data_IF_534110940667
#
_entry.id   IF_534110940667
#
_cell.length_a   1.000
_cell.length_b   1.000
_cell.length_c   1.000
_cell.angle_alpha   90.00
_cell.angle_beta   90.00
_cell.angle_gamma   90.00
#
_symmetry.space_group_name_H-M   'P 1'
#
loop_
_entity.id
_entity.type
_entity.pdbx_description
1 polymer ?
#
# COMPACT_ATOMS: atom_id res chain seq x y z
N UNK A 1 -9.20 7.08 -42.50
CA UNK A 1 -9.30 8.47 -42.59
C UNK A 1 -8.09 8.73 -41.39
N UNK A 2 -7.16 9.76 -42.25
CA UNK A 2 -5.68 10.18 -40.91
C UNK A 2 -6.10 10.46 -40.38
N UNK A 3 -5.05 10.68 -38.92
CA UNK A 3 -4.98 11.59 -38.07
C UNK A 3 -4.77 12.93 -38.04
N UNK A 4 -4.43 14.07 -37.30
CA UNK A 4 -3.26 14.97 -36.98
C UNK A 4 -3.18 14.53 -35.43
N UNK A 5 -2.32 14.75 -35.44
CA UNK A 5 -1.18 15.66 -33.95
C UNK A 5 -0.82 16.88 -34.44
N UNK A 6 -0.40 17.31 -33.47
CA UNK A 6 -0.20 17.71 -31.97
C UNK A 6 -0.13 19.18 -32.25
N UNK A 7 0.35 20.52 -30.82
CA UNK A 7 1.49 20.72 -30.39
C UNK A 7 1.95 20.86 -28.61
N UNK A 8 2.85 20.31 -28.52
CA UNK A 8 3.78 20.99 -27.24
C UNK A 8 3.53 22.24 -26.38
N UNK A 9 4.04 21.01 -25.30
CA UNK A 9 4.00 22.00 -24.07
C UNK A 9 4.96 23.41 -24.11
N UNK A 10 4.57 24.12 -23.32
CA UNK A 10 5.97 25.18 -22.61
C UNK A 10 5.51 24.68 -21.07
N UNK A 11 6.76 25.14 -20.16
CA UNK A 11 7.90 25.65 -19.98
C UNK A 11 8.05 25.34 -18.75
N UNK A 12 9.39 24.84 -18.20
CA UNK A 12 9.87 24.79 -16.93
C UNK A 12 10.54 26.27 -16.81
N UNK A 13 9.83 26.73 -15.66
CA UNK A 13 10.33 27.87 -14.76
C UNK A 13 10.67 27.71 -13.04
N UNK A 14 11.94 27.71 -13.37
CA UNK A 14 12.97 27.68 -12.07
C UNK A 14 12.91 29.00 -11.59
N UNK A 15 12.48 29.73 -10.49
CA UNK A 15 12.66 30.24 -9.81
C UNK A 15 12.78 29.95 -8.18
N UNK A 16 13.48 30.39 -7.01
CA UNK A 16 13.94 29.97 -5.52
C UNK A 16 13.10 31.02 -5.25
N UNK A 17 12.26 30.55 -4.54
CA UNK A 17 11.74 31.66 -3.12
C UNK A 17 12.64 31.11 -1.87
N UNK A 18 13.87 31.55 -1.70
CA UNK A 18 14.36 31.45 -0.36
C UNK A 18 13.52 32.59 0.06
N UNK A 19 12.78 31.69 1.24
CA UNK A 19 12.04 32.32 2.42
C UNK A 19 13.08 31.98 3.48
N UNK A 20 13.83 33.15 4.26
CA UNK A 20 14.73 33.02 5.01
C UNK A 20 13.75 32.97 6.41
N UNK A 21 14.40 31.92 7.38
CA UNK A 21 13.48 32.04 8.94
C UNK A 21 13.79 33.49 9.71
N UNK A 22 12.87 33.71 10.70
CA UNK A 22 12.55 35.33 11.53
C UNK A 22 14.41 34.95 12.49
N UNK A 23 15.23 35.91 12.33
CA UNK A 23 16.06 36.26 13.17
C UNK A 23 15.44 36.94 14.23
N UNK A 24 15.35 36.06 15.42
CA UNK A 24 15.80 36.27 16.98
C UNK A 24 16.40 37.04 17.50
N UNK A 25 16.03 38.38 17.72
CA UNK A 25 17.01 39.53 18.15
C UNK A 25 17.48 38.88 19.70
N UNK A 26 18.54 38.57 19.67
CA UNK A 26 19.17 38.30 21.54
C UNK A 26 20.08 39.32 21.34
N UNK A 27 19.76 40.13 21.81
CA UNK A 27 20.26 41.14 22.68
C UNK A 27 21.21 40.58 23.96
N UNK A 28 21.80 39.63 23.93
CA UNK A 28 22.61 39.56 25.35
C UNK A 28 23.74 40.93 25.39
N UNK A 29 23.52 40.93 26.25
CA UNK A 29 24.63 42.41 26.82
C UNK A 29 25.73 41.84 27.89
N UNK A 30 27.02 41.84 27.48
CA UNK A 30 28.07 41.47 27.93
C UNK A 30 28.25 42.65 29.09
N UNK A 31 27.80 41.57 30.45
CA UNK A 31 27.96 42.68 31.73
C UNK A 31 29.02 41.77 32.71
N UNK A 32 30.36 42.26 32.19
CA UNK A 32 31.94 41.83 33.02
C UNK A 32 31.73 43.00 33.81
N UNK A 33 31.77 42.25 35.43
CA UNK A 33 31.92 43.59 36.16
C UNK A 33 32.00 42.01 37.95
N UNK A 34 33.42 41.58 37.52
CA UNK A 34 34.22 41.04 38.84
C UNK A 34 34.85 42.23 39.26
N UNK A 35 33.91 42.39 40.42
CA UNK A 35 34.81 42.54 42.15
C UNK A 35 34.10 42.08 43.15
N UNK A 36 34.95 40.92 43.44
CA UNK A 36 34.44 40.57 44.81
C UNK A 36 36.26 39.84 45.28
N UNK A 37 37.68 40.37 45.23
CA UNK A 37 38.44 40.00 46.24
C UNK A 37 38.01 39.57 47.21
N UNK A 38 38.72 38.65 47.65
CA UNK A 38 38.78 38.49 49.06
C UNK A 38 37.65 37.80 49.95
N UNK A 39 37.02 36.43 50.00
CA UNK A 39 36.93 35.52 51.30
C UNK A 39 35.34 35.22 50.82
N UNK A 40 35.15 34.05 50.38
CA UNK A 40 33.51 33.75 49.80
C UNK A 40 34.02 31.65 49.76
N UNK A 41 33.98 31.04 50.75
CA UNK A 41 33.65 29.74 50.69
C UNK A 41 32.93 29.28 49.64
N UNK A 42 33.16 28.70 48.54
CA UNK A 42 31.70 28.35 47.66
C UNK A 42 31.35 27.39 48.08
N UNK A 43 30.00 27.59 48.85
CA UNK A 43 29.20 26.99 48.83
C UNK A 43 28.44 27.03 47.44
N UNK A 44 27.69 26.48 46.79
CA UNK A 44 27.15 26.67 45.39
C UNK A 44 25.87 26.61 46.20
N UNK A 45 25.15 27.80 45.22
CA UNK A 45 24.07 28.48 45.49
C UNK A 45 22.90 27.11 45.69
N UNK A 46 22.01 27.41 47.00
CA UNK A 46 21.35 26.01 46.94
C UNK A 46 19.78 26.27 45.87
N UNK A 47 20.00 25.00 45.51
CA UNK A 47 19.12 24.49 44.31
C UNK A 47 19.77 24.40 42.84
N UNK A 48 21.13 24.49 42.47
CA UNK A 48 21.69 24.19 41.45
C UNK A 48 21.96 22.61 41.79
N UNK A 49 21.59 21.96 40.97
CA UNK A 49 21.96 20.02 41.01
C UNK A 49 23.75 19.93 40.98
N UNK A 50 23.70 18.90 42.04
CA UNK A 50 24.95 18.26 41.64
C UNK A 50 25.69 17.99 40.51
N UNK A 51 26.78 18.01 39.83
CA UNK A 51 27.69 18.14 38.99
C UNK A 51 27.17 15.74 38.14
N UNK A 52 26.87 15.48 39.24
CA UNK A 52 26.47 13.91 39.63
C UNK A 52 25.12 13.52 38.65
N UNK A 53 24.18 14.51 40.18
CA UNK A 53 22.61 14.55 39.41
C UNK A 53 22.54 15.09 38.27
N UNK A 54 23.27 15.78 36.89
CA UNK A 54 23.45 15.75 36.01
C UNK A 54 23.13 15.21 35.13
N UNK A 55 24.98 14.51 35.22
CA UNK A 55 24.99 13.31 34.75
C UNK A 55 24.37 12.29 35.26
N UNK A 56 23.48 11.35 35.92
CA UNK A 56 22.59 10.68 35.74
C UNK A 56 21.36 11.18 35.15
N UNK A 57 21.00 12.02 35.11
CA UNK A 57 19.54 12.12 34.68
C UNK A 57 20.22 12.53 33.01
N UNK A 58 21.19 13.12 32.55
CA UNK A 58 21.89 13.12 31.17
C UNK A 58 21.87 11.22 30.53
N UNK A 59 22.00 10.75 31.30
CA UNK A 59 22.29 8.93 30.86
C UNK A 59 20.70 8.27 31.37
N UNK A 60 20.14 8.91 31.85
CA UNK A 60 18.75 8.48 31.77
C UNK A 60 17.60 8.90 30.50
N UNK A 61 18.16 10.27 30.85
CA UNK A 61 17.52 10.82 28.98
C UNK A 61 17.81 10.38 27.87
N UNK A 62 19.60 9.82 27.74
CA UNK A 62 19.94 8.76 26.91
C UNK A 62 19.28 7.30 26.64
N UNK A 63 18.69 6.86 27.57
CA UNK A 63 18.41 5.53 27.89
C UNK A 63 16.85 5.81 27.48
N UNK A 64 16.41 6.79 27.28
CA UNK A 64 14.91 6.95 27.13
C UNK A 64 15.08 6.83 25.55
N UNK A 65 15.93 7.88 25.17
CA UNK A 65 15.71 8.21 23.42
C UNK A 65 16.44 6.85 22.62
N UNK A 66 17.42 6.18 23.55
CA UNK A 66 17.94 4.87 22.68
C UNK A 66 16.44 3.82 22.70
N UNK A 67 15.71 3.48 23.72
CA UNK A 67 14.63 2.94 23.67
C UNK A 67 13.66 3.28 22.87
N UNK A 68 13.27 4.86 22.78
CA UNK A 68 12.31 5.24 22.07
C UNK A 68 12.68 4.95 20.34
N UNK A 69 14.08 4.94 19.95
CA UNK A 69 14.77 5.07 19.02
C UNK A 69 14.37 3.29 18.41
N UNK A 70 14.37 2.48 19.03
CA UNK A 70 14.29 0.98 19.03
C UNK A 70 12.84 0.65 18.97
N UNK A 71 12.25 1.46 19.54
CA UNK A 71 10.69 1.21 19.43
C UNK A 71 9.83 1.59 18.26
N UNK A 72 10.89 2.52 17.85
CA UNK A 72 10.39 3.26 16.40
C UNK A 72 10.83 2.40 15.07
N UNK A 73 11.84 1.86 14.89
CA UNK A 73 12.97 1.11 14.24
C UNK A 73 11.76 -0.26 14.07
N UNK A 74 11.34 -0.72 15.05
CA UNK A 74 10.38 -2.17 15.54
C UNK A 74 8.93 -2.03 14.40
N UNK A 75 8.75 -0.57 15.06
CA UNK A 75 7.39 0.07 14.64
C UNK A 75 7.91 0.31 12.84
N UNK A 76 8.84 0.54 11.95
CA UNK A 76 8.58 0.72 11.27
C UNK A 76 8.85 -0.65 10.12
N UNK A 77 9.73 -1.51 10.94
CA UNK A 77 9.80 -2.72 9.80
C UNK A 77 8.67 -3.25 10.30
N UNK A 78 7.51 -3.04 10.74
CA UNK A 78 6.05 -3.89 10.95
C UNK A 78 5.48 -3.29 10.40
N UNK A 79 5.47 -1.40 9.79
CA UNK A 79 4.74 -1.18 9.19
C UNK A 79 4.95 -1.37 7.53
N UNK A 80 6.47 -1.74 7.08
CA UNK A 80 7.17 -2.18 5.84
C UNK A 80 6.51 -3.99 5.68
N UNK A 81 6.27 -4.68 6.47
CA UNK A 81 6.02 -6.17 6.51
C UNK A 81 4.54 -6.00 6.18
N UNK A 82 3.44 -5.30 6.54
CA UNK A 82 1.99 -4.97 6.86
C UNK A 82 1.63 -4.74 5.48
N UNK A 83 2.58 -3.50 4.96
CA UNK A 83 2.51 -3.39 3.31
C UNK A 83 2.86 -3.95 2.24
N UNK A 84 3.92 -4.62 2.29
CA UNK A 84 3.85 -5.88 1.72
C UNK A 84 3.33 -6.93 1.30
N UNK A 85 2.88 -7.21 2.80
CA UNK A 85 1.81 -8.19 3.11
C UNK A 85 0.12 -7.69 1.87
N UNK A 86 0.07 -5.90 2.26
CA UNK A 86 -1.62 -5.86 1.15
C UNK A 86 -0.92 -5.40 -0.08
N UNK A 87 0.49 -4.94 0.05
CA UNK A 87 0.67 -5.47 -1.94
C UNK A 87 0.18 -6.59 -2.60
N UNK A 88 1.16 -7.89 -1.83
CA UNK A 88 0.96 -9.43 -2.01
C UNK A 88 -0.56 -10.03 -2.09
N UNK A 89 -1.16 -9.15 -1.30
CA UNK A 89 -2.67 -9.27 -1.94
C UNK A 89 -3.34 -8.74 -2.99
N UNK A 90 -3.06 -7.93 -3.02
CA UNK A 90 -3.03 -6.99 -4.60
C UNK A 90 -3.17 -7.48 -5.89
N UNK A 91 -1.61 -8.10 -5.56
CA UNK A 91 -0.94 -8.78 -6.97
C UNK A 91 -1.60 -10.47 -7.23
N UNK A 92 -2.19 -10.96 -5.81
CA UNK A 92 -3.13 -12.22 -5.86
C UNK A 92 -4.63 -11.67 -6.80
N UNK A 93 -5.02 -10.53 -6.17
CA UNK A 93 -5.99 -10.29 -6.51
C UNK A 93 -6.42 -10.22 -8.26
N UNK A 94 -4.85 -8.94 -8.45
CA UNK A 94 -5.16 -8.83 -10.20
C UNK A 94 -4.59 -10.15 -11.36
N UNK A 95 -3.88 -10.95 -10.14
CA UNK A 95 -3.21 -12.58 -11.40
C UNK A 95 -4.71 -13.23 -11.41
N UNK A 96 -6.19 -13.34 -10.25
CA UNK A 96 -6.71 -13.97 -10.69
C UNK A 96 -8.12 -13.25 -11.30
N UNK A 97 -8.22 -11.83 -11.77
CA UNK A 97 -8.48 -11.18 -12.24
C UNK A 97 -8.23 -11.22 -13.91
N UNK A 98 -6.99 -11.31 -14.30
CA UNK A 98 -6.51 -11.42 -15.61
C UNK A 98 -6.83 -12.78 -16.55
N UNK A 99 -6.86 -13.79 -15.72
CA UNK A 99 -7.61 -15.01 -15.98
C UNK A 99 -8.87 -14.73 -17.35
N UNK A 100 -8.92 -14.68 -18.21
CA UNK A 100 -9.33 -14.75 -19.13
C UNK A 100 -10.39 -16.40 -19.43
N UNK A 101 -11.67 -15.76 -19.19
CA UNK A 101 -12.88 -17.14 -19.22
C UNK A 101 -13.76 -16.18 -20.45
N UNK A 102 -13.22 -17.19 -21.51
CA UNK A 102 -14.05 -17.51 -22.66
C UNK A 102 -15.49 -18.55 -22.88
N UNK A 103 -16.12 -17.93 -23.38
CA UNK A 103 -17.32 -18.70 -23.56
C UNK A 103 -16.99 -19.47 -24.68
N UNK A 104 -18.08 -20.90 -24.44
CA UNK A 104 -17.72 -22.27 -25.22
C UNK A 104 -18.82 -21.66 -26.39
N UNK A 105 -18.20 -21.95 -27.72
CA UNK A 105 -19.04 -21.89 -28.72
C UNK A 105 -20.25 -22.77 -28.72
N UNK A 106 -21.25 -23.01 -29.07
CA UNK A 106 -22.56 -23.71 -28.97
C UNK A 106 -22.19 -24.22 -30.32
N UNK A 107 -22.96 -25.84 -30.72
CA UNK A 107 -23.04 -26.02 -31.87
C UNK A 107 -24.49 -25.56 -32.37
N UNK A 108 -23.74 -25.91 -33.79
CA UNK A 108 -24.84 -25.30 -34.82
C UNK A 108 -26.24 -25.47 -34.79
N UNK A 109 -27.51 -24.71 -34.79
CA UNK A 109 -28.73 -25.54 -34.67
C UNK A 109 -29.33 -26.13 -35.65
N UNK A 110 -29.76 -27.46 -35.21
CA UNK A 110 -30.33 -28.45 -36.58
C UNK A 110 -31.47 -27.96 -37.41
N UNK A 111 -31.19 -27.70 -38.26
CA UNK A 111 -32.05 -27.34 -39.36
C UNK A 111 -32.54 -28.51 -40.44
N UNK A 112 -33.68 -29.04 -39.81
CA UNK A 112 -34.67 -29.87 -40.58
C UNK A 112 -34.70 -30.04 -42.01
N UNK A 113 -35.13 -28.34 -42.14
CA UNK A 113 -35.07 -28.33 -43.89
C UNK A 113 -33.60 -28.40 -44.81
N UNK A 114 -32.66 -28.38 -44.01
CA UNK A 114 -32.06 -29.40 -44.66
C UNK A 114 -31.38 -30.37 -45.05
N UNK A 115 -31.87 -30.63 -43.97
CA UNK A 115 -31.98 -32.56 -43.99
C UNK A 115 -33.13 -33.67 -45.04
N UNK A 116 -33.98 -32.81 -45.41
CA UNK A 116 -34.63 -33.56 -46.82
C UNK A 116 -34.13 -33.40 -47.64
N UNK A 117 -32.71 -32.95 -48.27
CA UNK A 117 -32.10 -32.60 -49.61
C UNK A 117 -31.76 -34.02 -49.71
N UNK A 118 -31.41 -35.17 -47.93
CA UNK A 118 -30.60 -36.23 -48.31
C UNK A 118 -31.16 -37.77 -48.72
N UNK A 119 -30.36 -38.13 -48.48
CA UNK A 119 -31.22 -39.67 -47.82
C UNK A 119 -31.76 -40.45 -46.59
N UNK A 120 -32.55 -40.99 -46.36
CA UNK A 120 -33.15 -41.30 -44.85
C UNK A 120 -31.87 -42.01 -44.07
N UNK A 121 -31.03 -42.92 -44.99
CA UNK A 121 -29.47 -43.44 -44.29
C UNK A 121 -28.43 -42.44 -43.85
N UNK A 122 -28.49 -40.91 -44.81
CA UNK A 122 -28.11 -39.99 -44.28
C UNK A 122 -28.58 -39.45 -43.27
N UNK A 123 -29.76 -38.93 -43.53
CA UNK A 123 -30.56 -38.49 -42.14
C UNK A 123 -30.29 -38.82 -40.92
N UNK A 124 -29.95 -40.18 -40.83
CA UNK A 124 -30.11 -40.68 -39.59
C UNK A 124 -28.71 -40.58 -38.96
N UNK A 125 -27.42 -41.17 -39.99
CA UNK A 125 -26.39 -40.63 -39.93
C UNK A 125 -25.92 -39.38 -39.27
N UNK A 126 -26.23 -38.44 -39.57
CA UNK A 126 -26.17 -37.19 -39.48
C UNK A 126 -27.08 -36.41 -38.34
N UNK A 127 -28.11 -37.09 -38.03
CA UNK A 127 -28.69 -36.65 -36.90
C UNK A 127 -28.11 -37.23 -35.17
N UNK A 128 -27.57 -38.88 -35.62
CA UNK A 128 -26.76 -39.35 -34.80
C UNK A 128 -25.42 -38.54 -34.09
N UNK A 129 -24.57 -37.71 -35.28
CA UNK A 129 -23.76 -37.00 -35.43
C UNK A 129 -23.91 -36.08 -34.57
N UNK A 130 -24.53 -35.58 -34.86
CA UNK A 130 -25.17 -34.06 -33.82
C UNK A 130 -25.68 -34.40 -32.88
N UNK A 131 -26.54 -35.73 -32.16
CA UNK A 131 -26.58 -35.95 -30.76
C UNK A 131 -25.46 -36.11 -30.25
N UNK A 132 -24.45 -37.01 -30.56
CA UNK A 132 -22.98 -37.24 -29.99
C UNK A 132 -22.55 -35.48 -29.34
N UNK A 133 -22.73 -34.98 -30.60
CA UNK A 133 -21.83 -33.44 -30.96
C UNK A 133 -22.52 -32.51 -29.81
N UNK A 134 -23.80 -32.62 -30.36
CA UNK A 134 -24.50 -31.78 -28.66
C UNK A 134 -24.14 -32.26 -27.05
N UNK A 135 -24.55 -33.57 -27.18
CA UNK A 135 -23.64 -34.59 -25.80
C UNK A 135 -22.49 -33.95 -24.97
N UNK A 136 -21.66 -34.36 -26.21
CA UNK A 136 -20.42 -33.74 -25.93
C UNK A 136 -20.21 -31.81 -25.39
N UNK A 137 -20.80 -31.46 -26.28
CA UNK A 137 -20.70 -29.93 -26.19
C UNK A 137 -21.38 -29.59 -24.41
N UNK A 138 -22.29 -30.43 -24.41
CA UNK A 138 -23.31 -30.34 -22.54
C UNK A 138 -22.39 -30.51 -21.66
N UNK A 139 -21.75 -31.48 -21.40
CA UNK A 139 -20.46 -32.26 -20.77
C UNK A 139 -19.60 -31.00 -20.65
N UNK A 140 -18.59 -30.23 -21.41
CA UNK A 140 -18.10 -29.64 -21.57
C UNK A 140 -18.06 -28.17 -21.17
N UNK A 141 -19.70 -27.77 -21.61
CA UNK A 141 -20.35 -26.62 -20.66
C UNK A 141 -20.17 -26.74 -19.36
N UNK A 142 -20.45 -28.15 -18.68
CA UNK A 142 -20.77 -28.25 -17.44
C UNK A 142 -19.90 -28.07 -16.83
N UNK A 143 -18.45 -28.45 -17.26
CA UNK A 143 -17.17 -28.59 -16.75
C UNK A 143 -16.73 -27.33 -16.75
N UNK A 144 -16.84 -26.18 -17.95
CA UNK A 144 -16.83 -24.95 -17.68
C UNK A 144 -17.56 -23.84 -16.77
N UNK A 145 -19.05 -24.37 -16.74
CA UNK A 145 -19.52 -23.72 -15.46
C UNK A 145 -18.86 -23.75 -14.17
N UNK A 146 -18.56 -25.14 -13.97
CA UNK A 146 -17.66 -25.10 -12.45
C UNK A 146 -16.36 -24.64 -12.47
N UNK A 147 -15.23 -24.67 -13.43
CA UNK A 147 -14.17 -23.49 -13.17
C UNK A 147 -14.55 -22.68 -13.56
N UNK A 148 -16.05 -21.80 -13.80
CA UNK A 148 -16.33 -20.50 -14.19
C UNK A 148 -16.49 -20.16 -12.42
N UNK A 149 -17.19 -20.86 -11.99
CA UNK A 149 -17.60 -20.92 -10.56
C UNK A 149 -16.60 -20.61 -9.17
N UNK A 150 -15.79 -22.16 -9.30
CA UNK A 150 -14.29 -21.94 -8.72
C UNK A 150 -13.48 -20.14 -8.98
N UNK A 151 -13.38 -20.10 -10.33
CA UNK A 151 -12.43 -18.54 -10.06
C UNK A 151 -13.54 -17.16 -9.39
N UNK A 152 -14.88 -17.38 -9.39
CA UNK A 152 -15.60 -16.65 -8.47
C UNK A 152 -15.19 -16.65 -7.42
N UNK A 153 -15.25 -18.05 -6.58
CA UNK A 153 -14.92 -17.94 -5.62
C UNK A 153 -13.53 -17.35 -5.01
N UNK A 154 -12.41 -18.18 -5.86
CA UNK A 154 -11.35 -17.21 -5.83
C UNK A 154 -11.00 -15.60 -5.56
N UNK A 155 -11.45 -15.42 -6.55
CA UNK A 155 -11.53 -13.94 -6.57
C UNK A 155 -12.01 -13.40 -5.37
N UNK A 156 -13.32 -14.09 -4.97
CA UNK A 156 -14.08 -13.48 -3.91
C UNK A 156 -13.03 -13.87 -2.25
N UNK A 157 -12.12 -15.11 -2.70
CA UNK A 157 -11.85 -14.92 -1.09
C UNK A 157 -10.15 -13.97 -1.19
N UNK A 158 -9.71 -13.97 -2.30
CA UNK A 158 -8.78 -12.30 -2.64
C UNK A 158 -9.51 -11.49 -2.48
N UNK A 159 -10.43 -10.97 -2.24
CA UNK A 159 -10.74 -9.69 -2.48
C UNK A 159 -11.01 -9.65 -0.64
N UNK A 160 -11.68 -10.50 0.17
CA UNK A 160 -11.58 -10.52 1.14
C UNK A 160 -10.51 -11.10 2.14
N UNK A 161 -9.37 -10.76 1.52
CA UNK A 161 -7.95 -11.29 2.29
C UNK A 161 -7.75 -9.72 1.66
N UNK A 162 -7.74 -8.65 0.76
CA UNK A 162 -7.35 -7.67 0.41
C UNK A 162 -7.74 -6.57 1.44
N UNK A 163 -9.52 -6.72 1.95
CA UNK A 163 -10.02 -6.54 2.62
C UNK A 163 -9.78 -6.14 4.21
N UNK A 164 -9.57 -7.87 4.83
CA UNK A 164 -8.96 -7.77 5.76
C UNK A 164 -7.33 -6.97 6.16
N UNK A 165 -6.80 -6.98 5.08
CA UNK A 165 -5.22 -6.75 5.12
C UNK A 165 -5.61 -5.05 5.57
N UNK A 166 -6.23 -4.58 4.94
CA UNK A 166 -6.50 -2.79 4.64
C UNK A 166 -7.22 -2.43 5.86
N UNK A 167 -8.19 -3.10 6.18
CA UNK A 167 -8.78 -3.11 7.74
C UNK A 167 -7.85 -3.24 8.62
N UNK A 168 -7.11 -4.40 8.82
CA UNK A 168 -5.72 -4.33 9.99
C UNK A 168 -4.86 -3.02 10.17
N UNK A 169 -4.91 -2.73 8.50
CA UNK A 169 -3.36 -1.37 8.61
C UNK A 169 -4.49 0.00 8.51
N UNK A 170 -5.49 -0.12 8.39
CA UNK A 170 -6.32 1.19 9.12
C UNK A 170 -6.98 1.46 10.51
N UNK A 171 -6.74 0.30 11.02
CA UNK A 171 -7.06 -0.07 12.52
C UNK A 171 -5.59 0.65 13.43
N UNK A 172 -4.55 0.05 12.85
CA UNK A 172 -2.91 0.88 13.44
C UNK A 172 -2.46 2.16 13.00
N UNK A 173 -3.05 2.17 11.88
CA UNK A 173 -2.56 3.55 11.22
C UNK A 173 -3.86 4.31 10.74
N UNK A 174 -4.36 5.28 11.54
CA UNK A 174 -6.13 5.60 10.52
C UNK A 174 -5.47 7.01 9.77
N UNK A 175 -4.34 7.52 9.81
CA UNK A 175 -3.80 8.60 9.25
C UNK A 175 -2.68 8.30 7.61
N UNK A 176 -3.05 7.26 7.40
CA UNK A 176 -2.07 6.71 6.84
C UNK A 176 -2.77 6.35 5.47
N UNK A 177 -4.07 6.23 5.17
CA UNK A 177 -5.10 6.41 4.14
C UNK A 177 -5.99 7.64 3.44
N UNK A 178 -6.12 7.93 2.36
CA UNK A 178 -6.77 8.96 2.02
C UNK A 178 -8.40 8.66 2.49
N UNK A 179 -8.88 8.06 3.01
CA UNK A 179 -9.93 8.15 3.85
C UNK A 179 -10.92 6.63 4.43
N UNK A 180 -11.71 6.83 5.17
CA UNK A 180 -12.02 5.52 5.50
C UNK A 180 -12.49 4.14 5.17
N UNK A 181 -12.21 4.20 3.87
CA UNK A 181 -12.76 3.31 3.03
C UNK A 181 -11.75 2.84 1.68
N UNK A 182 -10.62 3.69 1.80
CA UNK A 182 -9.79 3.87 0.70
C UNK A 182 -8.46 2.75 1.05
N UNK A 183 -7.98 2.11 0.07
CA UNK A 183 -6.61 1.78 0.10
C UNK A 183 -4.92 2.81 -0.34
N UNK A 184 -5.69 3.64 -0.60
CA UNK A 184 -4.81 4.70 -1.29
C UNK A 184 -3.47 4.92 0.11
N UNK A 185 -3.13 5.14 -0.36
CA UNK A 185 -1.56 5.46 0.90
C UNK A 185 -1.57 6.74 0.49
N UNK A 186 -1.30 7.52 1.91
CA UNK A 186 -0.73 8.90 1.34
C UNK A 186 0.52 8.88 1.33
N UNK A 187 1.97 9.66 0.77
CA UNK A 187 3.19 9.38 0.99
C UNK A 187 3.64 10.10 1.71
N UNK A 188 3.20 11.39 2.25
CA UNK A 188 3.48 12.32 3.44
C UNK A 188 3.95 11.84 4.22
N UNK A 189 2.17 11.14 4.74
CA UNK A 189 2.27 10.44 6.38
C UNK A 189 2.76 8.77 6.30
N UNK A 190 3.20 7.96 5.04
CA UNK A 190 4.14 7.04 5.42
C UNK A 190 5.67 7.43 5.37
N UNK A 191 6.01 8.72 4.77
CA UNK A 191 7.51 8.96 4.80
C UNK A 191 7.51 9.87 6.63
N UNK A 192 6.78 9.95 7.31
CA UNK A 192 6.93 10.47 9.01
C UNK A 192 7.00 9.38 9.39
N UNK A 193 6.07 8.29 8.95
CA UNK A 193 5.90 7.01 10.18
C UNK A 193 7.24 6.16 9.82
N UNK A 194 7.90 6.64 8.43
CA UNK A 194 9.41 5.72 8.55
C UNK A 194 10.66 6.49 8.83
N UNK A 195 10.40 7.48 9.49
CA UNK A 195 11.64 8.32 10.01
C UNK A 195 11.65 8.50 11.57
N UNK A 196 12.63 7.74 11.76
CA UNK A 196 12.81 7.53 13.38
C UNK A 196 14.01 8.60 13.51
N UNK A 197 13.99 9.45 15.57
CA UNK A 197 14.91 10.14 16.03
C UNK A 197 16.14 9.56 15.75
N UNK A 198 17.24 10.22 15.53
CA UNK A 198 18.22 9.80 15.61
C UNK A 198 18.51 9.42 17.01
N UNK A 199 19.58 8.50 17.57
CA UNK A 199 19.74 8.10 18.75
C UNK A 199 21.44 9.51 18.95
N UNK A 200 21.09 9.57 19.66
CA UNK A 200 22.86 10.53 20.32
C UNK A 200 23.57 9.62 20.35
N UNK A 201 24.81 9.74 19.39
CA UNK A 201 26.01 9.59 19.81
C UNK A 201 26.74 9.47 21.31
#
# INVERSE_FOLDING_TARGET
MPLPFPPSAPAFDARPLRSRPPRWSLLISLGLLASCALGCRTTPPPGTPSPAAQAEALREQNRQQELAARQCRKRRQELQQDLAELRRAEAVLAEERAVPLSPLPAPPIWDESAEQRFSKVDQQLDRQRYEQELAAWKQLRAERRAEIDQQRLRLTQAQQRLDRQAQRLQKRYPGLFTGPTSIEVKPQELERLNRCPATPA
#
